data_IF_178093899306
#
_entry.id   IF_178093899306
#
_cell.length_a   1.000
_cell.length_b   1.000
_cell.length_c   1.000
_cell.angle_alpha   90.00
_cell.angle_beta   90.00
_cell.angle_gamma   90.00
#
_symmetry.space_group_name_H-M   'P 1'
#
loop_
_entity.id
_entity.type
_entity.pdbx_description
1 polymer ?
#
# COMPACT_ATOMS: atom_id res chain seq x y z
N UNK A 1 -22.33 15.61 -12.04
CA UNK A 1 -21.80 16.44 -10.64
C UNK A 1 -22.48 14.91 -10.40
N UNK A 2 -20.79 14.46 -10.03
CA UNK A 2 -20.40 14.02 -9.17
C UNK A 2 -20.77 14.42 -7.45
N UNK A 3 -21.63 13.68 -6.52
CA UNK A 3 -21.27 13.99 -5.55
C UNK A 3 -20.04 13.10 -4.59
N UNK A 4 -19.23 14.28 -4.39
CA UNK A 4 -18.41 13.87 -3.42
C UNK A 4 -19.13 13.71 -2.25
N UNK A 5 -19.25 12.34 -2.30
CA UNK A 5 -19.71 11.81 -0.48
C UNK A 5 -18.78 12.58 0.63
N UNK A 6 -19.60 13.45 1.24
CA UNK A 6 -19.34 13.49 2.59
C UNK A 6 -19.10 12.22 3.26
N UNK A 7 -17.94 11.70 3.32
CA UNK A 7 -17.92 10.96 3.97
C UNK A 7 -18.43 11.22 5.58
N UNK A 8 -19.03 10.62 6.23
CA UNK A 8 -19.64 10.30 7.51
C UNK A 8 -18.62 10.95 8.37
N UNK A 9 -18.46 11.90 9.01
CA UNK A 9 -17.68 12.25 10.31
C UNK A 9 -17.88 11.04 11.74
N UNK A 10 -19.02 10.58 11.69
CA UNK A 10 -19.95 9.36 12.55
C UNK A 10 -18.44 8.11 12.11
N UNK A 11 -18.45 7.75 11.19
CA UNK A 11 -17.58 6.79 10.72
C UNK A 11 -15.80 6.66 10.82
N UNK A 12 -15.44 7.92 10.84
CA UNK A 12 -14.08 7.70 11.58
C UNK A 12 -13.83 7.79 12.41
N UNK A 13 -14.96 8.98 13.49
CA UNK A 13 -14.93 8.84 15.24
C UNK A 13 -15.42 7.55 15.59
N UNK A 14 -15.73 6.54 14.90
CA UNK A 14 -16.45 4.89 15.57
C UNK A 14 -15.07 4.14 15.11
N UNK A 15 -14.17 4.46 14.09
CA UNK A 15 -12.84 3.60 13.55
C UNK A 15 -12.00 4.15 14.39
N UNK A 16 -11.52 5.78 15.10
CA UNK A 16 -10.93 5.76 16.35
C UNK A 16 -11.20 5.26 17.31
N UNK A 17 -12.71 5.30 18.13
CA UNK A 17 -12.77 4.61 19.28
C UNK A 17 -12.66 2.86 18.95
N UNK A 18 -13.03 2.19 17.77
CA UNK A 18 -12.49 0.85 17.65
C UNK A 18 -11.06 0.42 18.01
N UNK A 19 -9.98 1.42 16.95
CA UNK A 19 -8.97 1.33 17.20
C UNK A 19 -8.52 1.92 18.63
N UNK A 20 -8.56 2.33 19.61
CA UNK A 20 -8.17 2.50 20.38
C UNK A 20 -8.68 1.54 21.80
N UNK A 21 -9.82 1.00 21.38
CA UNK A 21 -10.41 -0.18 21.71
C UNK A 21 -9.02 -1.39 21.83
N UNK A 22 -8.64 -1.55 21.12
CA UNK A 22 -6.98 -2.37 20.63
C UNK A 22 -5.99 -1.79 21.26
N UNK A 23 -5.77 -0.93 21.64
CA UNK A 23 -4.64 0.00 22.11
C UNK A 23 -4.29 -0.35 24.02
N UNK A 24 -4.54 -2.02 23.87
CA UNK A 24 -3.98 -2.86 25.28
C UNK A 24 -2.79 -2.62 25.36
N UNK A 25 -2.57 -3.22 26.79
CA UNK A 25 -0.69 -3.68 26.92
C UNK A 25 -0.86 -5.24 26.31
N UNK A 26 -1.87 -6.10 26.30
CA UNK A 26 -2.40 -7.55 25.87
C UNK A 26 -2.02 -7.34 24.25
N UNK A 27 -2.58 -6.35 22.97
CA UNK A 27 -1.73 -6.28 22.21
C UNK A 27 -0.60 -5.54 21.44
N UNK A 28 -0.13 -4.75 22.42
CA UNK A 28 1.00 -4.08 22.13
C UNK A 28 2.39 -4.79 22.69
N UNK A 29 2.25 -4.91 23.92
CA UNK A 29 3.45 -5.16 24.89
C UNK A 29 3.65 -6.89 25.23
N UNK A 30 2.42 -7.82 25.29
CA UNK A 30 2.63 -8.86 25.55
C UNK A 30 2.75 -9.36 24.37
N UNK A 31 2.08 -9.54 23.03
CA UNK A 31 2.03 -10.00 21.86
C UNK A 31 2.35 -9.82 20.98
N UNK A 32 2.75 -8.05 20.49
CA UNK A 32 3.75 -7.64 19.86
C UNK A 32 2.98 -7.42 18.12
N UNK A 33 1.41 -7.85 18.29
CA UNK A 33 0.56 -7.17 17.65
C UNK A 33 -0.11 -5.63 17.08
N UNK A 34 -0.10 -5.34 16.00
CA UNK A 34 -1.00 -4.17 15.96
C UNK A 34 -2.16 -4.61 15.35
N UNK A 35 -3.17 -3.86 15.38
CA UNK A 35 -4.52 -3.63 14.44
C UNK A 35 -4.57 -2.77 13.81
N UNK A 36 -5.25 -3.28 12.19
CA UNK A 36 -4.66 -2.25 11.11
C UNK A 36 -6.17 -2.34 11.14
N UNK A 37 -6.69 -1.40 10.53
CA UNK A 37 -8.02 -0.86 10.63
C UNK A 37 -8.07 -0.35 8.81
N UNK A 38 -9.25 -0.71 7.99
CA UNK A 38 -8.88 -0.54 6.87
C UNK A 38 -10.68 0.06 6.06
N UNK A 39 -11.01 0.98 6.04
CA UNK A 39 -12.52 1.19 4.92
C UNK A 39 -12.10 1.16 3.93
N UNK A 40 -13.55 0.21 3.26
CA UNK A 40 -13.72 0.22 1.60
C UNK A 40 -14.85 0.21 1.75
N UNK A 41 -15.02 1.03 0.80
CA UNK A 41 -16.41 0.79 0.22
C UNK A 41 -17.85 1.08 1.62
N UNK A 42 -17.38 1.36 2.73
CA UNK A 42 -18.38 1.32 4.05
C UNK A 42 -18.32 0.15 4.65
N UNK A 43 -17.25 -0.85 4.15
CA UNK A 43 -16.81 -1.89 5.25
C UNK A 43 -15.47 -1.55 5.56
N UNK A 44 -15.90 -2.19 6.78
CA UNK A 44 -14.44 -2.05 8.33
C UNK A 44 -13.72 -3.16 8.30
N UNK A 45 -12.59 -3.58 7.75
CA UNK A 45 -11.87 -4.23 7.62
C UNK A 45 -10.40 -4.43 8.93
N UNK A 46 -10.34 -5.38 9.89
CA UNK A 46 -9.60 -5.56 10.94
C UNK A 46 -8.54 -6.68 10.87
N UNK A 47 -7.04 -6.18 10.62
CA UNK A 47 -6.11 -7.07 10.59
C UNK A 47 -5.50 -7.38 11.85
N UNK A 48 -5.27 -8.56 12.60
CA UNK A 48 -3.78 -8.62 13.21
C UNK A 48 -2.84 -8.54 12.51
N UNK A 49 -1.51 -7.83 12.57
CA UNK A 49 -0.41 -7.50 11.75
C UNK A 49 0.72 -7.74 12.79
N UNK A 50 1.58 -8.73 12.71
CA UNK A 50 3.04 -9.21 13.77
C UNK A 50 3.91 -7.29 13.54
N UNK A 51 4.44 -7.44 14.36
CA UNK A 51 5.97 -6.29 13.60
C UNK A 51 6.65 -7.05 12.16
N UNK A 52 6.84 -8.17 12.35
CA UNK A 52 7.85 -9.07 11.63
C UNK A 52 6.92 -8.26 9.97
N UNK A 53 5.63 -8.63 9.76
CA UNK A 53 4.79 -8.31 8.40
C UNK A 53 4.73 -7.17 8.11
N UNK A 54 4.97 -6.22 9.07
CA UNK A 54 4.59 -4.41 8.48
C UNK A 54 4.43 -4.19 7.17
N UNK A 55 5.81 -4.75 6.17
CA UNK A 55 5.68 -4.67 5.38
C UNK A 55 5.44 -4.77 4.18
N UNK A 56 4.30 -5.88 4.09
CA UNK A 56 4.55 -6.98 2.82
C UNK A 56 2.94 -7.23 2.38
N UNK A 57 2.04 -5.64 3.22
CA UNK A 57 0.60 -5.59 2.98
C UNK A 57 0.35 -4.61 2.12
N UNK A 58 -0.66 -4.83 0.70
CA UNK A 58 -0.70 -4.55 -0.35
C UNK A 58 -1.78 -3.49 -0.50
N UNK A 59 -2.12 -3.25 0.52
CA UNK A 59 -3.73 -2.26 0.93
C UNK A 59 -3.15 -1.04 0.99
N UNK A 60 -3.60 0.01 0.04
CA UNK A 60 -3.12 1.41 -0.18
C UNK A 60 -4.84 2.06 0.45
N UNK A 61 -5.74 1.67 0.06
CA UNK A 61 -7.23 2.26 -0.27
C UNK A 61 -7.99 2.11 1.26
N UNK A 62 -7.58 3.23 1.90
CA UNK A 62 -8.66 3.22 3.19
C UNK A 62 -8.14 4.28 4.00
N UNK A 63 -8.84 4.92 4.81
CA UNK A 63 -7.89 5.58 5.92
C UNK A 63 -7.48 4.60 7.23
N UNK A 64 -6.28 4.51 6.54
CA UNK A 64 -5.22 3.65 7.19
C UNK A 64 -5.08 4.09 8.82
N UNK A 65 -5.98 3.23 10.03
CA UNK A 65 -5.45 3.87 11.27
C UNK A 65 -5.06 2.47 11.96
N UNK A 66 -3.66 2.87 12.85
CA UNK A 66 -2.88 1.58 13.13
C UNK A 66 -2.91 1.89 15.24
N UNK A 67 -2.92 0.80 15.49
CA UNK A 67 -2.54 0.91 17.25
C UNK A 67 -1.00 1.51 17.61
N UNK A 68 0.10 1.22 16.81
CA UNK A 68 1.39 1.64 17.16
C UNK A 68 1.43 3.45 16.52
N UNK A 69 1.85 4.01 17.70
CA UNK A 69 1.76 5.74 18.26
C UNK A 69 2.89 6.08 17.26
N UNK A 70 4.20 5.27 16.95
CA UNK A 70 5.14 5.84 16.25
C UNK A 70 4.73 5.59 14.59
N UNK A 71 3.30 5.30 14.17
CA UNK A 71 3.27 4.58 12.49
C UNK A 71 2.87 6.10 12.07
N UNK A 72 3.29 7.28 11.46
CA UNK A 72 2.30 7.57 10.73
C UNK A 72 2.32 7.63 9.32
N UNK A 73 1.45 7.25 8.53
CA UNK A 73 1.03 6.56 7.30
C UNK A 73 2.62 6.87 6.26
N UNK A 74 2.88 7.85 6.22
CA UNK A 74 4.38 8.18 5.80
C UNK A 74 5.42 7.35 5.45
N UNK A 75 5.39 7.36 7.19
CA UNK A 75 6.81 6.12 7.92
C UNK A 75 6.10 4.31 6.83
N UNK A 76 5.13 4.14 7.04
CA UNK A 76 5.01 2.97 6.45
C UNK A 76 5.19 2.92 4.48
N UNK A 77 4.53 4.12 3.95
CA UNK A 77 5.21 4.14 2.88
C UNK A 77 6.46 4.03 2.26
N UNK A 78 7.17 4.97 3.30
CA UNK A 78 8.66 4.94 2.64
C UNK A 78 9.00 3.55 2.75
N UNK A 79 9.00 2.58 4.25
CA UNK A 79 8.95 1.44 4.38
C UNK A 79 8.81 0.19 3.54
N UNK A 80 7.64 0.28 2.59
CA UNK A 80 7.42 -0.21 1.86
C UNK A 80 7.89 -1.12 0.91
N UNK A 81 8.06 -2.13 0.88
CA UNK A 81 8.81 -3.44 0.41
C UNK A 81 8.17 -3.92 -0.93
N UNK A 82 7.13 -3.89 -0.91
CA UNK A 82 6.30 -5.18 -2.23
C UNK A 82 4.99 -4.22 -2.14
N UNK A 83 4.51 -4.44 -3.67
CA UNK A 83 3.39 -4.35 -4.25
C UNK A 83 2.80 -5.67 -4.66
N UNK A 84 2.08 -6.30 -4.51
CA UNK A 84 1.36 -7.37 -4.77
C UNK A 84 -0.02 -7.51 -5.61
N UNK A 85 -0.84 -6.30 -5.50
CA UNK A 85 -1.89 -6.54 -6.16
C UNK A 85 -1.42 -5.63 -7.61
N UNK A 86 -1.93 -6.35 -8.34
CA UNK A 86 -2.06 -5.49 -9.89
C UNK A 86 -2.48 -4.97 -10.34
N UNK A 87 -3.75 -4.46 -9.65
CA UNK A 87 -4.66 -3.73 -9.76
C UNK A 87 -4.63 -2.15 -8.72
N UNK A 88 -2.74 -2.10 -8.11
CA UNK A 88 -2.48 -0.74 -7.63
C UNK A 88 -2.57 -0.02 -8.07
N UNK A 89 -2.49 0.56 -9.33
CA UNK A 89 -2.29 1.40 -9.72
C UNK A 89 -3.94 1.65 -10.64
N UNK A 90 -4.53 1.20 -10.72
CA UNK A 90 -6.17 1.39 -11.32
C UNK A 90 -6.83 2.21 -10.86
N UNK A 91 -6.24 2.59 -9.64
CA UNK A 91 -7.38 3.57 -8.54
C UNK A 91 -5.90 4.84 -8.73
N UNK A 92 -6.98 6.46 -8.45
CA UNK A 92 -6.11 7.60 -8.02
C UNK A 92 -4.96 7.64 -6.77
N UNK A 93 -3.90 8.07 -7.09
CA UNK A 93 -2.84 7.36 -5.50
C UNK A 93 -2.60 8.64 -5.36
N UNK A 94 -2.54 9.59 -4.13
CA UNK A 94 -2.34 10.33 -3.77
C UNK A 94 -0.64 11.24 -3.90
N UNK A 95 -0.39 12.21 -4.99
CA UNK A 95 0.72 12.52 -5.38
C UNK A 95 1.81 12.94 -4.54
N UNK A 96 1.88 12.76 -2.70
CA UNK A 96 2.87 12.93 -2.04
C UNK A 96 2.96 11.46 -1.62
N UNK A 97 2.62 9.93 -2.03
CA UNK A 97 3.00 9.01 -1.83
C UNK A 97 4.46 8.40 -2.99
N UNK A 98 5.32 8.02 -2.29
CA UNK A 98 6.58 7.97 -2.80
C UNK A 98 6.56 6.33 -2.50
N UNK A 99 7.41 5.49 -2.89
CA UNK A 99 7.52 4.11 -2.49
C UNK A 99 8.95 3.80 -3.34
N UNK A 100 9.85 4.01 -2.32
CA UNK A 100 11.60 4.48 -2.46
C UNK A 100 11.90 2.97 -2.61
N UNK A 101 11.30 2.51 -1.58
CA UNK A 101 12.06 0.78 -1.68
C UNK A 101 11.69 -0.31 -2.10
N UNK A 102 11.00 0.29 -2.80
CA UNK A 102 10.26 -1.54 -3.81
C UNK A 102 11.03 -2.55 -3.64
N UNK A 103 11.41 -3.62 -3.32
CA UNK A 103 11.68 -5.13 -3.65
C UNK A 103 11.68 -5.61 -4.50
N UNK A 104 9.68 -6.21 -4.35
CA UNK A 104 8.89 -7.09 -4.93
C UNK A 104 7.77 -6.10 -5.72
N UNK A 105 7.58 -6.39 -6.95
CA UNK A 105 6.66 -5.80 -7.71
C UNK A 105 6.02 -6.65 -8.53
N UNK A 106 4.50 -6.53 -8.19
CA UNK A 106 3.42 -7.40 -9.45
C UNK A 106 2.95 -6.06 -10.07
N UNK A 107 3.04 -5.77 -11.29
CA UNK A 107 2.19 -5.02 -12.04
C UNK A 107 1.76 -5.34 -13.51
N UNK A 108 0.52 -5.13 -13.55
CA UNK A 108 -0.79 -5.46 -14.71
C UNK A 108 0.52 -4.00 -15.65
N UNK A 109 0.39 -4.65 -17.02
CA UNK A 109 0.56 -3.38 -18.16
C UNK A 109 -0.86 -3.50 -18.75
N UNK A 110 -1.34 -2.24 -19.56
CA UNK A 110 -0.15 -0.96 -19.76
C UNK A 110 -0.32 -0.14 -17.97
N UNK A 111 1.18 0.47 -17.87
CA UNK A 111 1.55 1.16 -16.79
C UNK A 111 0.84 2.60 -16.94
N UNK A 112 0.59 3.58 -16.61
CA UNK A 112 -0.03 4.40 -16.16
C UNK A 112 0.99 5.55 -15.81
N UNK A 113 1.56 7.08 -16.02
CA UNK A 113 2.52 8.31 -15.98
C UNK A 113 2.65 8.03 -14.55
N UNK A 114 1.56 8.24 -13.62
CA UNK A 114 1.04 7.62 -12.48
C UNK A 114 2.22 7.19 -11.09
N UNK A 115 2.63 5.71 -12.48
CA UNK A 115 3.32 4.75 -11.66
C UNK A 115 5.38 5.25 -11.36
N UNK A 116 5.59 5.79 -12.29
CA UNK A 116 6.91 6.62 -12.17
C UNK A 116 6.89 7.63 -11.16
N UNK A 117 5.74 8.63 -10.66
CA UNK A 117 5.85 9.17 -9.82
C UNK A 117 5.90 9.04 -9.03
N UNK A 118 5.37 7.88 -8.17
CA UNK A 118 5.12 7.07 -7.21
C UNK A 118 6.60 6.15 -6.97
N UNK A 119 6.76 5.38 -7.41
CA UNK A 119 7.87 4.32 -7.62
C UNK A 119 8.66 5.20 -8.70
N UNK A 120 9.72 5.89 -7.66
CA UNK A 120 10.71 7.27 -8.82
C UNK A 120 12.19 6.02 -9.07
N UNK A 121 12.36 4.83 -8.23
CA UNK A 121 13.49 4.23 -8.65
C UNK A 121 12.96 2.48 -8.57
N UNK A 122 13.92 1.92 -9.40
CA UNK A 122 13.30 0.46 -9.28
C UNK A 122 14.78 0.28 -8.57
N UNK A 123 15.99 0.45 -8.04
CA UNK A 123 17.55 0.28 -7.93
C UNK A 123 17.40 -1.06 -6.82
N UNK A 124 16.30 -1.14 -6.30
CA UNK A 124 15.93 -2.60 -4.83
C UNK A 124 15.29 -4.01 -5.12
N UNK A 125 14.57 -3.71 -6.81
CA UNK A 125 14.27 -4.37 -6.99
C UNK A 125 14.65 -5.89 -7.32
N UNK A 126 14.00 -6.64 -6.45
CA UNK A 126 15.07 -8.55 -6.54
C UNK A 126 13.95 -9.04 -7.12
N UNK A 127 12.47 -8.74 -7.19
CA UNK A 127 11.58 -9.41 -7.94
C UNK A 127 10.43 -9.12 -8.83
N UNK A 128 10.22 -9.37 -10.22
CA UNK A 128 9.15 -8.33 -10.76
C UNK A 128 8.56 -9.46 -11.50
N UNK A 129 7.51 -9.46 -10.73
CA UNK A 129 5.84 -10.18 -12.15
C UNK A 129 5.48 -9.53 -12.47
N UNK A 130 5.46 -9.41 -14.00
CA UNK A 130 4.53 -8.61 -15.45
C UNK A 130 3.38 -9.56 -15.44
N UNK A 131 1.84 -8.82 -15.22
CA UNK A 131 0.89 -9.75 -15.91
C UNK A 131 0.30 -8.57 -17.21
N UNK A 132 0.41 -9.70 -18.46
CA UNK A 132 0.00 -8.64 -19.90
C UNK A 132 -0.68 -9.93 -20.50
N UNK A 133 -1.43 -9.36 -21.25
CA UNK A 133 -2.45 -10.21 -21.74
C UNK A 133 -2.14 -9.84 -23.38
N UNK A 134 -1.48 -9.44 -24.14
CA UNK A 134 -0.93 -9.90 -25.55
C UNK A 134 0.96 -8.72 -25.59
N UNK A 135 1.17 -8.94 -26.62
CA UNK A 135 2.62 -8.28 -26.83
C UNK A 135 2.75 -7.20 -27.25
N UNK A 136 1.59 -6.26 -27.23
CA UNK A 136 1.71 -4.83 -27.49
C UNK A 136 2.36 -3.40 -26.53
N UNK A 137 2.81 -4.46 -25.55
CA UNK A 137 3.55 -3.76 -24.09
C UNK A 137 4.99 -3.62 -23.83
N UNK A 138 5.73 -4.69 -25.18
CA UNK A 138 6.86 -4.29 -25.39
C UNK A 138 8.12 -3.22 -25.05
N UNK A 139 7.41 -2.26 -25.40
CA UNK A 139 7.81 -0.97 -24.94
C UNK A 139 8.31 -0.45 -23.83
N UNK A 140 6.84 -0.67 -22.78
CA UNK A 140 6.41 -0.47 -21.69
C UNK A 140 7.39 -1.70 -20.71
N UNK A 141 7.88 -2.95 -20.82
CA UNK A 141 8.71 -3.72 -20.45
C UNK A 141 9.88 -3.36 -20.65
N UNK A 142 10.65 -2.78 -21.45
CA UNK A 142 11.81 -2.82 -21.79
C UNK A 142 11.76 -1.48 -21.17
N UNK A 143 11.40 -0.57 -20.90
CA UNK A 143 11.49 0.79 -19.98
C UNK A 143 11.22 0.32 -18.29
N UNK A 144 10.51 -0.46 -18.11
CA UNK A 144 10.44 -0.85 -16.77
C UNK A 144 11.96 -1.83 -16.53
N UNK A 145 12.56 -2.54 -17.18
CA UNK A 145 13.90 -3.66 -17.16
C UNK A 145 14.76 -2.69 -17.47
N UNK A 146 14.77 -1.52 -17.98
CA UNK A 146 15.78 -0.44 -18.22
C UNK A 146 15.89 0.20 -17.10
N UNK A 147 15.30 0.59 -16.12
CA UNK A 147 15.30 1.29 -14.89
C UNK A 147 15.35 0.22 -13.75
N UNK A 148 14.99 -1.03 -13.86
CA UNK A 148 15.48 -2.08 -12.87
C UNK A 148 17.01 -2.60 -12.79
N UNK A 149 17.69 -2.57 -11.63
CA UNK A 149 19.21 -3.70 -11.82
C UNK A 149 18.72 -4.51 -12.51
N UNK A 150 19.94 -5.16 -12.94
CA UNK A 150 19.78 -6.45 -13.76
C UNK A 150 19.42 -7.59 -12.45
N UNK A 151 17.75 -7.61 -12.83
CA UNK A 151 17.75 -9.18 -11.93
C UNK A 151 18.26 -10.36 -11.90
N UNK A 152 19.08 -10.71 -10.82
CA UNK A 152 19.74 -12.03 -10.18
C UNK A 152 19.28 -13.09 -10.24
#
# INVERSE_FOLDING_TARGET
MEETLSFDQNIEERVDELINSFRSSFWIDEHQWFVRCIIQKKTIYLYTISKIFYNYDNVLFGSLKLTDPQNNQQKFYNNMISIVNETFFDQPIPSYIRLPNIEYLWIKLPINEQFWSIVPSLNRLYLLTVVSYIDIFQSQLKALLNRAPPLR
#
